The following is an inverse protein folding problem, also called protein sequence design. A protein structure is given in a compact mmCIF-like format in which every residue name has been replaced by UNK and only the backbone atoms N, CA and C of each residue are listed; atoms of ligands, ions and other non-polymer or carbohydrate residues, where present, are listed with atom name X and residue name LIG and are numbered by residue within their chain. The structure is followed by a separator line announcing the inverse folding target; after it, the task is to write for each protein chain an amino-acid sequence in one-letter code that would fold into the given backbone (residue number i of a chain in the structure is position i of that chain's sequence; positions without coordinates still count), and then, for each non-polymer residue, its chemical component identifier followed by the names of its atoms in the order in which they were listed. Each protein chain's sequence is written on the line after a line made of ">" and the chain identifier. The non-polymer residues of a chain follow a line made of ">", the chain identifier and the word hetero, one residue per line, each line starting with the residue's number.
data_IF_971561675593
#
_entry.id   IF_971561675593
#
_cell.length_a   1.000
_cell.length_b   1.000
_cell.length_c   1.000
_cell.angle_alpha   90.00
_cell.angle_beta   90.00
_cell.angle_gamma   90.00
#
_symmetry.space_group_name_H-M   'P 1'
#
loop_
_entity.id
_entity.type
_entity.pdbx_description
1 polymer ?
#
# COMPACT_ATOMS: atom_id res chain seq x y z
N UNK A 1 -10.65 24.87 -17.69
CA UNK A 1 -10.40 24.02 -18.72
C UNK A 1 -11.00 22.72 -18.14
N UNK A 2 -11.85 22.33 -19.20
CA UNK A 2 -12.72 20.80 -18.26
C UNK A 2 -11.14 20.01 -18.44
N UNK A 3 -11.14 19.30 -16.69
CA UNK A 3 -10.95 18.13 -16.39
C UNK A 3 -11.09 17.05 -16.91
N UNK A 4 -10.92 16.75 -18.49
CA UNK A 4 -11.10 15.05 -19.12
C UNK A 4 -9.94 14.01 -18.60
N UNK A 5 -10.32 13.97 -17.06
CA UNK A 5 -9.25 13.20 -16.60
C UNK A 5 -10.09 11.49 -16.63
N UNK A 6 -9.38 10.89 -18.01
CA UNK A 6 -9.76 9.64 -18.47
C UNK A 6 -9.89 8.51 -17.12
N UNK A 7 -11.37 8.20 -17.25
CA UNK A 7 -12.16 7.29 -16.17
C UNK A 7 -11.19 5.75 -15.79
N UNK A 8 -10.64 5.68 -17.05
CA UNK A 8 -10.62 3.84 -16.96
C UNK A 8 -8.69 4.65 -16.13
N UNK A 9 -7.89 5.59 -16.54
CA UNK A 9 -7.03 6.11 -15.70
C UNK A 9 -7.15 5.57 -14.49
N UNK A 10 -8.27 7.22 -14.25
CA UNK A 10 -8.40 7.13 -12.65
C UNK A 10 -8.73 5.89 -11.82
N UNK A 11 -9.62 5.08 -12.33
CA UNK A 11 -10.14 3.85 -12.05
C UNK A 11 -8.47 2.68 -11.76
N UNK A 12 -7.98 2.40 -13.02
CA UNK A 12 -6.44 2.15 -12.76
C UNK A 12 -5.76 2.34 -11.38
N UNK A 13 -5.47 4.08 -11.48
CA UNK A 13 -4.68 4.17 -10.39
C UNK A 13 -5.71 3.81 -8.87
N UNK A 14 -7.33 4.13 -8.73
CA UNK A 14 -7.28 4.00 -7.61
C UNK A 14 -7.60 2.43 -6.61
N UNK A 15 -7.74 1.31 -8.03
CA UNK A 15 -7.16 -0.16 -7.71
C UNK A 15 -5.81 -0.59 -7.53
N UNK A 16 -4.59 0.30 -7.69
CA UNK A 16 -3.57 -0.03 -7.45
C UNK A 16 -3.36 0.70 -5.84
N UNK A 17 -3.95 1.82 -5.62
CA UNK A 17 -3.83 2.53 -4.28
C UNK A 17 -4.23 1.24 -3.43
N UNK A 18 -5.82 0.63 -3.85
CA UNK A 18 -6.40 0.02 -2.67
C UNK A 18 -5.46 -1.27 -2.69
N UNK A 19 -4.69 -2.22 -3.79
CA UNK A 19 -3.91 -3.13 -3.55
C UNK A 19 -2.90 -3.16 -2.88
N UNK A 20 -2.21 -1.66 -2.68
CA UNK A 20 -1.19 -1.29 -1.89
C UNK A 20 -1.77 -0.98 -0.18
N UNK A 21 -2.71 -0.94 -0.38
CA UNK A 21 -3.27 -0.55 1.62
C UNK A 21 -3.79 -2.26 1.85
N UNK A 22 -3.99 -2.70 0.96
CA UNK A 22 -4.36 -4.14 1.30
C UNK A 22 -3.18 -4.89 1.62
N UNK A 23 -1.75 -4.64 0.87
CA UNK A 23 -0.76 -5.43 0.87
C UNK A 23 0.12 -4.60 1.98
N UNK A 24 -0.10 -3.71 2.33
CA UNK A 24 0.43 -2.76 3.45
C UNK A 24 -0.29 -3.70 5.03
N UNK A 25 -1.03 -4.14 5.05
CA UNK A 25 -1.53 -5.12 6.36
C UNK A 25 -1.23 -6.35 6.27
N UNK A 26 -1.21 -7.16 4.72
CA UNK A 26 -1.43 -8.53 4.58
C UNK A 26 0.27 -8.81 4.90
N UNK A 27 1.09 -8.06 3.85
CA UNK A 27 2.32 -8.07 4.25
C UNK A 27 3.32 -8.23 5.09
N UNK A 28 3.17 -7.42 6.16
CA UNK A 28 3.22 -7.92 7.39
C UNK A 28 3.36 -8.56 8.30
N UNK A 29 1.47 -8.85 8.34
CA UNK A 29 0.75 -10.44 8.97
C UNK A 29 1.48 -11.72 8.59
N UNK A 30 1.41 -11.86 6.84
CA UNK A 30 1.89 -12.97 6.66
C UNK A 30 3.71 -13.35 6.96
N UNK A 31 4.57 -12.45 6.67
CA UNK A 31 5.91 -12.11 7.70
C UNK A 31 5.37 -12.74 9.03
N UNK A 32 4.88 -11.81 9.61
CA UNK A 32 4.70 -12.33 11.11
C UNK A 32 4.25 -13.41 12.13
N UNK A 33 3.03 -14.08 10.67
CA UNK A 33 2.69 -15.54 10.77
C UNK A 33 3.63 -16.75 10.48
N UNK A 34 4.69 -16.40 9.98
CA UNK A 34 5.24 -17.64 9.60
C UNK A 34 7.34 -16.82 10.38
N UNK A 35 7.07 -16.34 11.47
CA UNK A 35 8.17 -15.74 11.62
C UNK A 35 9.66 -16.44 12.05
N UNK A 36 10.44 -15.53 10.73
CA UNK A 36 11.32 -16.20 11.23
C UNK A 36 11.73 -17.61 10.02
N UNK A 37 10.78 -18.23 9.44
CA UNK A 37 10.92 -19.31 8.88
C UNK A 37 10.84 -18.96 7.35
N UNK A 38 12.05 -19.01 6.52
CA UNK A 38 11.76 -18.47 4.86
C UNK A 38 11.99 -19.15 3.97
N UNK A 39 11.60 -20.64 4.15
CA UNK A 39 11.08 -21.72 3.38
C UNK A 39 9.62 -21.75 2.93
N UNK A 40 8.51 -21.47 4.24
CA UNK A 40 7.66 -21.66 3.75
C UNK A 40 6.56 -20.38 2.44
N UNK A 41 6.07 -20.75 1.88
CA UNK A 41 5.23 -19.88 0.55
C UNK A 41 4.53 -18.60 1.08
N UNK A 42 3.86 -18.69 2.43
CA UNK A 42 3.71 -17.12 3.26
C UNK A 42 4.76 -16.05 2.93
N UNK A 43 5.84 -16.61 3.41
CA UNK A 43 6.98 -15.70 3.76
C UNK A 43 7.10 -14.93 2.25
N UNK A 44 7.53 -15.44 0.96
CA UNK A 44 7.56 -14.96 -0.13
C UNK A 44 6.01 -14.40 -0.74
N UNK A 45 4.95 -14.58 -0.08
CA UNK A 45 3.96 -13.36 -0.44
C UNK A 45 3.54 -12.50 -0.04
N UNK A 46 3.97 -12.46 1.50
CA UNK A 46 4.44 -10.97 2.38
C UNK A 46 5.10 -10.22 1.69
N UNK A 47 6.83 -10.71 1.66
CA UNK A 47 7.51 -9.82 0.88
C UNK A 47 7.07 -9.24 -0.57
N UNK A 48 6.66 -10.10 -1.22
CA UNK A 48 5.83 -9.84 -2.33
C UNK A 48 4.83 -8.02 -1.90
N UNK A 49 4.07 -8.51 -1.20
CA UNK A 49 3.20 -7.56 -1.11
C UNK A 49 3.99 -6.14 -0.48
N UNK A 50 4.54 -6.10 0.92
CA UNK A 50 5.80 -5.16 0.76
C UNK A 50 6.57 -4.77 -0.65
N UNK A 51 6.80 -5.30 -1.30
CA UNK A 51 7.69 -5.02 -2.78
C UNK A 51 6.89 -3.89 -3.19
N UNK A 52 4.95 -4.55 -3.71
CA UNK A 52 4.09 -3.86 -4.25
C UNK A 52 3.72 -2.13 -3.41
N UNK A 53 3.94 -2.27 -1.74
CA UNK A 53 3.89 -1.11 -1.17
C UNK A 53 5.07 0.15 -1.23
N UNK A 54 6.04 -0.45 -1.61
CA UNK A 54 7.19 0.25 -1.65
C UNK A 54 7.04 0.60 -3.48
N UNK A 55 6.91 -0.03 -4.09
CA UNK A 55 6.48 0.65 -5.48
C UNK A 55 5.81 1.46 -5.52
N UNK A 56 4.61 1.79 -4.80
CA UNK A 56 3.09 2.13 -4.52
C UNK A 56 3.69 3.26 -3.91
N UNK A 57 4.58 3.59 -3.11
CA UNK A 57 5.06 4.66 -2.43
C UNK A 57 5.98 5.75 -3.25
N UNK A 58 7.01 4.87 -3.89
CA UNK A 58 7.98 5.83 -4.78
C UNK A 58 6.56 6.29 -6.09
N UNK A 59 5.58 5.93 -6.57
CA UNK A 59 4.71 6.70 -7.42
C UNK A 59 4.09 7.80 -6.57
N UNK A 60 3.75 7.73 -5.43
CA UNK A 60 3.30 8.88 -4.30
C UNK A 60 3.98 9.90 -4.36
N UNK A 61 5.56 9.65 -4.26
CA UNK A 61 6.27 10.75 -4.52
C UNK A 61 6.77 11.28 -5.77
N UNK A 62 6.56 10.43 -7.00
CA UNK A 62 6.32 11.20 -8.34
C UNK A 62 5.30 11.55 -8.41
N UNK A 63 4.15 11.41 -7.67
CA UNK A 63 2.55 12.76 -7.85
C UNK A 63 2.68 13.32 -7.08
N UNK A 64 3.79 13.71 -5.62
CA UNK A 64 3.68 14.90 -5.46
C UNK A 64 4.47 15.85 -6.09
N UNK A 65 5.53 15.49 -6.78
CA UNK A 65 6.49 16.25 -7.75
C UNK A 65 5.58 16.94 -9.22
N UNK A 66 4.34 15.88 -9.29
CA UNK A 66 3.86 16.58 -10.31
C UNK A 66 2.50 17.60 -9.82
N UNK A 67 2.28 17.97 -8.32
CA UNK A 67 1.74 18.71 -7.67
C UNK A 67 0.49 17.80 -7.31
N UNK A 68 0.08 16.47 -7.71
CA UNK A 68 -1.23 16.12 -6.76
C UNK A 68 -0.70 15.69 -4.94
N UNK A 69 -1.35 16.18 -4.70
CA UNK A 69 -1.00 16.13 -3.43
C UNK A 69 -2.17 14.81 -3.24
N UNK A 70 -3.37 15.12 -2.81
CA UNK A 70 -4.19 13.60 -2.89
C UNK A 70 -3.44 12.26 -3.87
N UNK A 71 -2.95 12.28 -4.45
CA UNK A 71 -2.22 10.96 -4.75
C UNK A 71 -1.08 10.35 -4.12
N UNK A 72 -0.49 11.90 -3.58
CA UNK A 72 0.07 11.54 -2.27
C UNK A 72 -0.14 11.16 -1.32
N UNK A 73 -0.65 11.45 -0.64
CA UNK A 73 -1.34 10.84 0.61
C UNK A 73 -2.16 9.54 0.75
N UNK A 74 -2.90 9.18 -0.69
CA UNK A 74 -3.20 7.83 -0.40
C UNK A 74 -1.94 6.54 -0.83
N UNK A 75 -0.92 7.33 -1.72
CA UNK A 75 -0.07 6.09 -2.15
C UNK A 75 1.45 6.22 -1.36
N UNK A 76 1.50 6.96 -0.12
CA UNK A 76 2.87 7.02 1.03
C UNK A 76 2.19 7.00 2.31
N UNK A 77 1.14 7.78 2.51
CA UNK A 77 0.84 8.27 3.78
C UNK A 77 -0.01 7.08 4.35
N UNK A 78 -1.42 6.67 3.52
CA UNK A 78 -1.93 5.59 3.90
C UNK A 78 -1.32 4.31 4.28
N UNK A 79 -0.96 3.40 3.05
CA UNK A 79 -0.30 3.05 3.60
C UNK A 79 0.23 2.40 4.79
N UNK A 80 1.49 3.49 5.05
CA UNK A 80 1.90 3.25 6.11
C UNK A 80 0.86 3.47 7.44
N UNK A 81 -0.02 4.41 7.67
CA UNK A 81 -0.81 4.79 9.01
C UNK A 81 -1.81 3.17 8.66
N UNK A 82 -2.23 3.09 7.71
CA UNK A 82 -3.47 1.66 7.93
C UNK A 82 -2.70 0.38 8.85
N UNK A 83 -1.67 -0.08 8.71
CA UNK A 83 -1.32 -1.05 9.49
C UNK A 83 -0.80 -0.52 11.27
N UNK A 84 -0.18 0.66 11.13
CA UNK A 84 -0.37 1.39 12.28
C UNK A 84 -1.86 1.53 13.45
N UNK A 85 -2.82 1.68 12.25
CA UNK A 85 -4.22 1.80 13.24
C UNK A 85 -4.70 0.19 13.37
N UNK A 86 -4.25 -0.83 12.71
CA UNK A 86 -4.61 -2.00 12.81
C UNK A 86 -3.82 -3.03 14.03
N UNK A 87 -2.81 -2.52 14.35
CA UNK A 87 -1.86 -2.98 15.16
C UNK A 87 -2.35 -2.52 16.76
N UNK A 88 -2.91 -1.06 16.37
CA UNK A 88 -3.35 -0.64 17.56
C UNK A 88 -4.76 -0.96 18.08
N UNK A 89 -5.31 -1.02 16.99
CA UNK A 89 -7.01 -1.73 17.59
C UNK A 89 -6.69 -3.12 18.18
N UNK A 90 -5.90 -3.98 17.83
CA UNK A 90 -5.42 -5.30 17.97
C UNK A 90 -4.70 -5.61 19.45
N UNK A 91 -4.77 -4.43 19.77
CA UNK A 91 -3.24 -3.96 21.35
C UNK A 91 -4.29 -4.14 22.00
N UNK A 92 -5.33 -3.32 21.93
CA UNK A 92 -6.78 -2.54 22.82
C UNK A 92 -7.37 -3.34 23.20
N UNK A 93 -7.55 -4.42 22.58
CA UNK A 93 -8.66 -5.70 22.58
C UNK A 93 -8.10 -6.56 23.45
#
# INVERSE_FOLDING_TARGET
>A
MAFYRDPYVTYLNAAGVAVAWIGSVLGPLFIFSTFGDFTHHNTYIGIAFIIVVLLSIRDGVKAKKNGNTSGFIAMCVMPLIIPFIVLATFLVI
#
